data_IF_752133196551
#
_entry.id   IF_752133196551
#
_cell.length_a   1.000
_cell.length_b   1.000
_cell.length_c   1.000
_cell.angle_alpha   90.00
_cell.angle_beta   90.00
_cell.angle_gamma   90.00
#
_symmetry.space_group_name_H-M   'P 1'
#
loop_
_entity.id
_entity.type
_entity.pdbx_description
1 polymer ?
#
# COMPACT_ATOMS: atom_id res chain seq x y z
N UNK A 1 23.57 -18.34 22.06
CA UNK A 1 24.20 -16.81 21.56
C UNK A 1 22.64 -16.40 21.01
N UNK A 2 22.27 -17.31 19.69
CA UNK A 2 21.03 -17.38 18.68
C UNK A 2 19.42 -16.91 19.69
N UNK A 3 19.59 -18.30 20.33
CA UNK A 3 18.19 -18.06 21.13
C UNK A 3 18.28 -16.93 22.10
N UNK A 4 19.01 -16.38 22.95
CA UNK A 4 19.23 -15.21 23.34
C UNK A 4 18.76 -14.10 22.71
N UNK A 5 19.38 -13.57 21.45
CA UNK A 5 19.02 -12.61 20.36
C UNK A 5 16.85 -13.00 20.32
N UNK A 6 16.92 -14.11 19.59
CA UNK A 6 15.30 -14.49 19.53
C UNK A 6 14.66 -14.23 21.06
N UNK A 7 15.26 -14.36 22.36
CA UNK A 7 14.23 -14.36 23.12
C UNK A 7 14.24 -12.53 23.36
N UNK A 8 15.08 -11.75 23.47
CA UNK A 8 15.69 -10.87 22.87
C UNK A 8 14.37 -9.63 22.53
N UNK A 9 14.42 -9.96 20.89
CA UNK A 9 14.07 -9.54 20.10
C UNK A 9 12.13 -9.90 20.29
N UNK A 10 11.42 -10.88 20.84
CA UNK A 10 10.27 -11.47 21.34
C UNK A 10 9.87 -10.76 22.47
N UNK A 11 10.73 -10.40 23.59
CA UNK A 11 9.88 -9.42 24.79
C UNK A 11 10.24 -8.26 24.47
N UNK A 12 11.48 -7.48 23.71
CA UNK A 12 11.94 -5.69 23.51
C UNK A 12 11.27 -5.52 22.14
N UNK A 13 11.05 -6.00 21.31
CA UNK A 13 11.12 -5.63 20.36
C UNK A 13 9.58 -5.94 19.31
N UNK A 14 9.41 -6.94 20.05
CA UNK A 14 8.10 -7.67 18.85
C UNK A 14 6.90 -6.57 19.30
N UNK A 15 6.61 -5.84 20.41
CA UNK A 15 5.33 -5.31 21.06
C UNK A 15 5.25 -4.00 20.28
N UNK A 16 6.80 -3.24 19.70
CA UNK A 16 7.26 -2.24 19.09
C UNK A 16 7.21 -2.18 17.48
N UNK A 17 7.10 -3.56 16.98
CA UNK A 17 6.95 -3.92 15.92
C UNK A 17 5.70 -4.42 15.41
N UNK A 18 4.76 -4.62 16.26
CA UNK A 18 3.17 -5.43 16.94
C UNK A 18 2.26 -4.20 15.71
N UNK A 19 2.32 -3.11 15.81
CA UNK A 19 1.48 -1.91 14.85
C UNK A 19 1.93 -2.01 13.57
N UNK A 20 2.91 -2.86 12.22
CA UNK A 20 2.93 -2.67 11.44
C UNK A 20 2.52 -4.29 10.67
N UNK A 21 2.03 -5.14 11.21
CA UNK A 21 1.54 -6.35 10.89
C UNK A 21 0.36 -6.26 10.16
N UNK A 22 -0.37 -5.51 10.13
CA UNK A 22 -1.65 -4.70 9.09
C UNK A 22 -1.52 -3.68 8.85
N UNK A 23 -2.22 -3.32 7.51
CA UNK A 23 -2.12 -2.14 6.81
C UNK A 23 -2.61 -1.09 7.75
N UNK A 24 -4.08 -1.25 8.61
CA UNK A 24 -5.19 -0.85 9.34
C UNK A 24 -3.75 0.01 10.42
N UNK A 25 -3.12 -1.28 11.10
CA UNK A 25 -2.28 -0.35 12.44
C UNK A 25 -0.81 0.13 11.90
N UNK A 26 -0.61 0.10 10.65
CA UNK A 26 0.61 0.51 10.42
C UNK A 26 0.27 2.13 9.57
N UNK A 27 -0.98 2.14 9.24
CA UNK A 27 -2.20 3.92 9.02
C UNK A 27 -2.43 4.22 10.39
N UNK A 28 -2.72 3.82 11.42
CA UNK A 28 -2.99 4.24 12.67
C UNK A 28 -1.47 4.48 13.39
N UNK A 29 -0.55 3.35 13.72
CA UNK A 29 0.73 4.37 13.64
C UNK A 29 1.25 5.17 13.36
N UNK A 30 1.19 5.41 11.97
CA UNK A 30 1.68 6.87 10.81
C UNK A 30 0.49 8.20 11.22
N UNK A 31 -0.82 7.78 11.44
CA UNK A 31 -1.88 8.91 11.76
C UNK A 31 -1.45 9.28 13.39
N UNK A 32 -0.82 8.64 14.19
CA UNK A 32 -0.41 9.10 15.67
C UNK A 32 0.70 9.87 15.69
N UNK A 33 1.57 10.18 14.39
CA UNK A 33 3.23 10.57 14.60
C UNK A 33 3.40 11.20 13.12
N UNK A 34 2.67 12.67 12.89
CA UNK A 34 2.69 13.17 11.77
C UNK A 34 4.45 13.35 11.15
N UNK A 35 4.97 13.08 11.77
CA UNK A 35 6.36 13.64 11.67
C UNK A 35 7.10 12.41 10.63
N UNK A 36 6.13 11.30 11.18
CA UNK A 36 6.63 9.80 10.28
C UNK A 36 5.91 9.92 8.29
N UNK A 37 5.17 10.84 8.51
CA UNK A 37 4.53 11.09 7.31
C UNK A 37 5.73 11.30 6.09
N UNK A 38 6.68 11.98 6.47
CA UNK A 38 7.60 12.27 5.73
C UNK A 38 8.49 10.80 5.17
N UNK A 39 8.11 9.70 5.97
CA UNK A 39 9.14 8.49 5.68
C UNK A 39 8.24 8.04 4.52
N UNK A 40 7.29 8.00 4.63
CA UNK A 40 6.16 6.51 3.36
C UNK A 40 5.84 7.76 2.73
N UNK A 41 5.97 7.56 1.00
CA UNK A 41 4.99 8.55 -0.05
C UNK A 41 3.96 8.60 0.20
N UNK A 42 3.24 9.97 -1.12
CA UNK A 42 1.72 9.96 -0.59
C UNK A 42 1.36 9.10 -1.43
N UNK A 43 1.73 8.43 -2.08
CA UNK A 43 1.29 6.85 -2.80
C UNK A 43 0.89 5.90 -2.13
N UNK A 44 1.58 5.87 -0.96
CA UNK A 44 1.28 4.68 -0.04
C UNK A 44 0.32 5.16 0.82
N UNK A 45 0.53 6.44 1.30
CA UNK A 45 -1.19 6.56 2.02
C UNK A 45 -2.60 6.32 1.03
N UNK A 46 -2.46 6.41 0.00
CA UNK A 46 -3.43 6.82 -1.00
C UNK A 46 -3.75 5.43 -0.94
N UNK A 47 -2.53 4.09 -1.49
CA UNK A 47 -2.96 2.68 -1.20
C UNK A 47 -3.24 1.92 0.08
N UNK A 48 -3.14 2.39 1.03
CA UNK A 48 -3.61 2.13 2.43
C UNK A 48 -4.85 2.62 2.54
N UNK A 49 -5.84 3.62 2.17
CA UNK A 49 -6.78 4.29 2.33
C UNK A 49 -7.47 3.47 1.22
N UNK A 50 -7.07 3.13 0.14
CA UNK A 50 -8.11 1.89 -0.79
C UNK A 50 -8.45 0.69 -0.32
N UNK A 51 -6.88 -0.42 0.22
CA UNK A 51 -7.09 -1.26 0.77
C UNK A 51 -7.82 -1.39 2.44
N UNK A 52 -8.02 -0.22 3.06
CA UNK A 52 -9.06 -0.20 4.09
C UNK A 52 -10.51 0.10 4.02
N UNK A 53 -10.47 0.50 2.60
CA UNK A 53 -11.82 0.53 2.12
C UNK A 53 -12.20 2.56 2.49
N UNK A 54 -11.24 2.75 2.50
CA UNK A 54 -11.73 3.91 3.05
C UNK A 54 -11.68 5.45 1.55
N UNK A 55 -12.62 4.93 1.03
CA UNK A 55 -12.67 5.40 -0.54
C UNK A 55 -12.85 6.87 -0.31
N UNK A 56 -13.42 7.73 0.12
CA UNK A 56 -13.54 9.14 0.50
C UNK A 56 -12.20 9.68 1.09
N UNK A 57 -11.53 9.19 1.76
CA UNK A 57 -10.00 9.67 2.14
C UNK A 57 -9.00 9.47 0.75
N UNK A 58 -9.45 8.21 -0.15
CA UNK A 58 -8.51 8.17 -0.66
C UNK A 58 -8.33 8.99 -2.46
N UNK A 59 -10.02 9.12 -2.36
CA UNK A 59 -10.52 10.15 -3.46
C UNK A 59 -9.85 11.84 -2.89
N UNK A 60 -9.96 12.34 -1.75
CA UNK A 60 -9.76 13.53 -1.30
C UNK A 60 -8.36 13.61 -1.50
N UNK A 61 -7.37 12.66 -1.49
CA UNK A 61 -6.14 12.30 -1.51
C UNK A 61 -5.70 12.38 -2.68
N UNK A 62 -5.84 12.08 -3.78
CA UNK A 62 -6.12 11.63 -5.34
C UNK A 62 -6.28 12.43 -6.17
N UNK A 63 -7.46 13.44 -5.91
CA UNK A 63 -7.70 14.53 -6.18
C UNK A 63 -6.96 15.73 -6.55
N UNK A 64 -6.02 16.25 -5.73
CA UNK A 64 -4.78 16.87 -5.14
C UNK A 64 -3.43 16.61 -6.23
N UNK A 65 -4.02 15.71 -6.71
CA UNK A 65 -2.90 15.03 -8.11
C UNK A 65 -3.27 14.48 -9.06
N UNK A 66 -4.47 14.07 -9.26
CA UNK A 66 -4.98 13.67 -10.53
C UNK A 66 -4.82 14.03 -11.90
N UNK A 67 -4.64 15.50 -11.81
CA UNK A 67 -4.29 16.07 -13.21
C UNK A 67 -3.06 15.64 -13.64
N UNK A 68 -2.20 15.50 -13.15
CA UNK A 68 -0.66 14.77 -13.39
C UNK A 68 -0.73 14.02 -14.10
N UNK A 69 -1.41 13.27 -13.82
CA UNK A 69 -1.54 11.67 -14.64
C UNK A 69 -2.78 11.45 -15.50
N UNK A 70 -1.49 11.31 -16.97
CA UNK A 70 -1.82 10.50 -18.00
C UNK A 70 -2.25 9.11 -18.76
N UNK A 71 -3.04 8.61 -18.61
CA UNK A 71 -2.38 7.22 -20.06
C UNK A 71 -1.10 7.57 -20.64
N UNK A 72 -0.44 6.63 -21.10
CA UNK A 72 0.35 6.52 -22.19
C UNK A 72 1.61 8.00 -22.38
N UNK A 73 1.27 9.04 -21.10
CA UNK A 73 2.59 9.77 -21.10
C UNK A 73 3.77 8.92 -20.83
N UNK A 74 5.13 9.03 -21.22
CA UNK A 74 6.26 8.66 -21.28
C UNK A 74 7.41 9.62 -20.59
N UNK A 75 7.46 8.95 -19.36
CA UNK A 75 8.15 9.97 -18.39
C UNK A 75 9.53 10.07 -18.94
N UNK A 76 10.16 11.19 -18.53
CA UNK A 76 11.63 11.57 -18.98
C UNK A 76 13.03 10.77 -18.31
N UNK A 77 12.22 10.16 -17.13
CA UNK A 77 13.29 9.06 -16.49
C UNK A 77 12.47 7.96 -16.54
N UNK A 78 12.90 6.88 -17.02
CA UNK A 78 12.70 5.54 -17.44
C UNK A 78 11.75 4.72 -16.35
N UNK A 79 12.77 5.02 -15.31
CA UNK A 79 12.48 4.41 -14.11
C UNK A 79 11.32 4.12 -13.52
N UNK A 80 10.51 5.52 -13.45
CA UNK A 80 9.60 5.78 -12.69
C UNK A 80 8.06 5.71 -13.92
N UNK A 81 8.11 5.06 -15.11
CA UNK A 81 7.61 5.02 -15.80
C UNK A 81 6.55 3.58 -15.39
N UNK A 82 7.21 2.46 -14.76
CA UNK A 82 5.71 1.49 -13.95
C UNK A 82 5.49 2.24 -12.99
N UNK A 83 5.66 3.21 -12.37
CA UNK A 83 4.80 3.97 -10.91
C UNK A 83 4.31 4.54 -11.40
N UNK A 84 4.62 5.52 -12.61
CA UNK A 84 3.01 6.30 -13.67
C UNK A 84 2.02 5.68 -13.68
N UNK A 85 2.27 4.73 -14.45
CA UNK A 85 1.70 3.94 -15.51
C UNK A 85 0.18 3.19 -14.33
N UNK A 86 0.70 2.60 -13.15
CA UNK A 86 0.19 1.78 -11.84
C UNK A 86 -0.84 3.00 -11.94
N UNK A 87 0.05 4.26 -11.27
CA UNK A 87 -0.98 5.38 -10.56
C UNK A 87 -1.92 5.66 -11.90
N UNK A 88 -1.74 5.67 -12.96
CA UNK A 88 -3.19 5.86 -13.89
C UNK A 88 -4.15 4.65 -13.70
N UNK A 89 -3.89 3.62 -13.32
CA UNK A 89 -5.11 2.61 -13.19
C UNK A 89 -6.13 3.21 -12.31
N UNK A 90 -5.93 3.90 -11.19
CA UNK A 90 -6.60 4.25 -10.15
C UNK A 90 -7.83 4.77 -9.95
N UNK A 91 -7.65 6.12 -11.24
CA UNK A 91 -8.47 6.69 -11.44
C UNK A 91 -10.23 6.99 -11.48
N UNK A 92 -10.13 5.76 -13.23
CA UNK A 92 -11.23 5.40 -13.45
C UNK A 92 -11.84 4.54 -12.11
N UNK A 93 -11.40 2.97 -11.14
CA UNK A 93 -12.19 2.79 -10.77
C UNK A 93 -12.40 3.28 -9.28
N UNK A 94 -11.52 3.86 -8.59
CA UNK A 94 -11.72 4.95 -7.79
C UNK A 94 -12.77 6.04 -7.92
N UNK A 95 -13.00 6.62 -9.02
CA UNK A 95 -14.20 7.53 -9.08
C UNK A 95 -15.48 7.08 -9.25
N UNK A 96 -15.54 5.50 -9.59
CA UNK A 96 -16.23 4.70 -9.78
C UNK A 96 -17.31 4.19 -8.85
N UNK A 97 -16.46 4.18 -7.51
CA UNK A 97 -16.60 3.46 -6.22
C UNK A 97 -16.31 1.72 -6.29
N UNK A 98 -15.59 1.59 -7.64
CA UNK A 98 -15.50 -0.14 -7.89
C UNK A 98 -14.35 -0.67 -7.15
N UNK A 99 -14.81 -1.14 -5.93
CA UNK A 99 -14.41 -2.16 -5.11
C UNK A 99 -13.88 -3.03 -5.64
N UNK A 100 -14.26 -3.89 -6.28
CA UNK A 100 -13.34 -5.13 -7.02
C UNK A 100 -13.10 -5.11 -7.68
N UNK A 101 -12.81 -4.05 -8.77
CA UNK A 101 -12.01 -3.28 -9.58
C UNK A 101 -10.41 -2.80 -8.90
N UNK A 102 -10.77 -2.12 -8.18
CA UNK A 102 -9.53 -1.68 -7.05
C UNK A 102 -8.99 -2.90 -6.44
N UNK A 103 -9.67 -3.48 -5.40
CA UNK A 103 -9.03 -4.67 -5.01
C UNK A 103 -8.16 -5.52 -6.32
N UNK A 104 -9.02 -6.08 -7.46
CA UNK A 104 -7.92 -6.33 -7.69
C UNK A 104 -6.37 -5.41 -8.74
N UNK A 105 -6.53 -4.71 -9.09
CA UNK A 105 -5.18 -3.34 -9.46
C UNK A 105 -4.65 -3.85 -7.90
N UNK A 106 -4.68 -3.71 -6.56
CA UNK A 106 -3.76 -4.04 -5.59
C UNK A 106 -3.53 -5.60 -5.66
N UNK A 107 -3.85 -6.61 -6.10
CA UNK A 107 -3.71 -7.73 -5.48
C UNK A 107 -2.91 -7.92 -6.73
N UNK A 108 -2.98 -7.43 -8.05
CA UNK A 108 -2.20 -7.92 -9.13
C UNK A 108 -0.93 -7.21 -8.83
N UNK A 109 -0.93 -5.84 -7.99
CA UNK A 109 0.90 -5.21 -8.12
C UNK A 109 1.45 -5.95 -6.38
N UNK A 110 0.55 -7.02 -5.53
CA UNK A 110 1.27 -7.56 -4.52
C UNK A 110 1.59 -8.95 -5.59
N UNK A 111 1.11 -9.62 -6.10
CA UNK A 111 1.53 -10.22 -6.90
C UNK A 111 2.90 -10.24 -7.80
N UNK A 112 2.65 -9.23 -8.59
CA UNK A 112 3.74 -9.01 -9.02
C UNK A 112 4.89 -8.43 -8.48
N UNK A 113 4.87 -7.67 -7.33
CA UNK A 113 6.25 -7.26 -6.18
C UNK A 113 6.77 -9.06 -5.31
N UNK A 114 6.16 -10.18 -5.83
CA UNK A 114 6.32 -11.18 -4.93
C UNK A 114 6.93 -12.22 -6.04
N UNK A 115 6.52 -12.12 -7.09
CA UNK A 115 7.49 -12.76 -8.20
C UNK A 115 8.88 -12.80 -7.97
N UNK A 116 9.93 -14.14 -8.00
CA UNK A 116 10.98 -14.27 -8.11
C UNK A 116 11.39 -13.91 -6.88
N UNK A 117 10.78 -12.93 -5.90
CA UNK A 117 11.68 -13.06 -4.84
C UNK A 117 11.88 -14.81 -3.52
N UNK A 118 11.95 -14.54 -2.35
CA UNK A 118 12.38 -15.62 -1.72
C UNK A 118 11.70 -16.09 -0.82
N UNK A 119 10.07 -14.75 -0.90
CA UNK A 119 8.67 -14.85 -0.22
C UNK A 119 7.48 -15.60 -1.15
N UNK A 120 7.68 -15.46 -2.46
CA UNK A 120 7.18 -16.06 -3.03
C UNK A 120 6.29 -17.61 -2.58
N UNK A 121 6.97 -18.53 -2.28
CA UNK A 121 6.24 -19.97 -2.26
C UNK A 121 5.75 -19.71 -0.87
N UNK A 122 5.31 -18.68 0.33
CA UNK A 122 4.87 -18.25 1.03
C UNK A 122 3.71 -17.21 0.99
N UNK A 123 3.75 -16.66 -0.40
CA UNK A 123 2.90 -15.67 -0.78
C UNK A 123 1.48 -16.51 -0.47
N UNK A 124 0.79 -15.54 -0.01
CA UNK A 124 -0.91 -16.48 0.27
C UNK A 124 -2.03 -15.08 -0.52
N UNK A 125 -2.40 -14.74 -1.22
CA UNK A 125 -3.27 -13.96 -1.70
C UNK A 125 -4.56 -13.76 -0.19
N UNK A 126 -4.40 -12.63 0.43
CA UNK A 126 -5.24 -12.33 1.30
C UNK A 126 -6.51 -11.72 1.12
N UNK A 127 -7.67 -12.03 1.62
CA UNK A 127 -8.93 -10.62 1.85
C UNK A 127 -8.07 -9.06 2.18
N UNK A 128 -8.61 -8.45 1.82
CA UNK A 128 -8.73 -6.71 1.52
C UNK A 128 -9.27 -6.64 2.83
N UNK A 129 -9.45 -5.31 3.35
CA UNK A 129 -10.76 -4.73 3.69
C UNK A 129 -11.61 -4.51 3.03
N UNK A 130 -11.14 -3.54 1.83
CA UNK A 130 -11.83 -2.97 0.88
C UNK A 130 -12.85 -4.03 0.46
N UNK A 131 -12.71 -5.86 0.58
CA UNK A 131 -13.03 -6.39 -0.19
C UNK A 131 -14.71 -7.06 0.57
N UNK A 132 -14.24 -6.68 1.87
CA UNK A 132 -15.25 -7.07 2.62
C UNK A 132 -16.48 -6.16 3.88
N UNK A 133 -16.00 -4.86 3.33
CA UNK A 133 -16.62 -4.06 3.91
C UNK A 133 -17.89 -3.33 2.85
#
# INVERSE_FOLDING_TARGET
MQADFITRVEADALDRLRPFDTVDKCLNFTRARPETFIRLDSHWYLFAHIALGELDAARAMWTKSREYYRPGRIMDEPFHQLEYDRLCLIDAPLMADDRAGLAALLHRWEAENIVGSPLEPHWVKKPLPLEVG
#
